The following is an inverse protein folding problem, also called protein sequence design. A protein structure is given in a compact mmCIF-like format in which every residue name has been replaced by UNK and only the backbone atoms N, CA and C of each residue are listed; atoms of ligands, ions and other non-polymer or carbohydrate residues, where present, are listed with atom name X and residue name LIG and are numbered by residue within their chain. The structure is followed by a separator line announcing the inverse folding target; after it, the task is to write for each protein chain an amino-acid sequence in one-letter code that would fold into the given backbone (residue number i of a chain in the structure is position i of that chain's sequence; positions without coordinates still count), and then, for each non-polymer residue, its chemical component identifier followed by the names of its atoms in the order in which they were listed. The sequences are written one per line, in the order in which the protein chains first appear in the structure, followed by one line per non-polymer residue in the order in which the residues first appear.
data_IF_084595626216
#
_entry.id   IF_084595626216
#
_cell.length_a   1.000
_cell.length_b   1.000
_cell.length_c   1.000
_cell.angle_alpha   90.00
_cell.angle_beta   90.00
_cell.angle_gamma   90.00
#
_symmetry.space_group_name_H-M   'P 1'
#
loop_
_entity.id
_entity.type
_entity.pdbx_description
1 polymer ?
#
# COMPACT_ATOMS: atom_id res chain seq x y z
N UNK A 1 -14.77 -12.86 -9.83
CA UNK A 1 -14.24 -12.04 -8.60
C UNK A 1 -14.67 -10.53 -8.72
N UNK A 2 -15.41 -9.80 -8.18
CA UNK A 2 -15.51 -8.63 -8.39
C UNK A 2 -14.40 -7.42 -7.76
N UNK A 3 -13.99 -6.87 -8.65
CA UNK A 3 -12.92 -5.22 -8.42
C UNK A 3 -13.00 -5.03 -7.61
N UNK A 4 -11.96 -4.56 -6.33
CA UNK A 4 -12.22 -3.84 -4.91
C UNK A 4 -12.16 -2.47 -5.52
N UNK A 5 -13.45 -2.36 -4.57
CA UNK A 5 -14.45 -0.92 -4.69
C UNK A 5 -13.71 0.47 -3.89
N UNK A 6 -12.82 1.23 -4.30
CA UNK A 6 -12.20 2.20 -3.48
C UNK A 6 -12.93 3.71 -3.05
N UNK A 7 -14.72 3.27 -3.53
CA UNK A 7 -15.13 4.78 -3.80
C UNK A 7 -15.26 5.05 -2.06
N UNK A 8 -14.90 4.58 -1.18
CA UNK A 8 -15.61 5.03 0.34
C UNK A 8 -14.04 5.58 0.62
N UNK A 9 -13.19 5.15 0.27
CA UNK A 9 -11.73 5.41 0.34
C UNK A 9 -11.19 6.92 0.19
N UNK A 10 -11.79 7.20 -1.44
CA UNK A 10 -11.70 7.91 -1.74
C UNK A 10 -12.29 9.36 -1.42
N UNK A 11 -13.86 9.00 -1.06
CA UNK A 11 -14.58 9.95 -0.39
C UNK A 11 -13.33 10.21 1.15
N UNK A 12 -12.97 9.39 2.19
CA UNK A 12 -12.34 9.53 3.10
C UNK A 12 -11.26 10.80 3.09
N UNK A 13 -10.21 10.22 1.81
CA UNK A 13 -9.24 10.70 1.39
C UNK A 13 -8.83 12.26 1.00
N UNK A 14 -10.42 12.45 0.16
CA UNK A 14 -10.41 13.56 -0.50
C UNK A 14 -11.20 14.72 0.78
N UNK A 15 -11.78 14.33 1.98
CA UNK A 15 -12.40 14.86 2.79
C UNK A 15 -11.71 15.31 3.87
N UNK A 16 -10.87 14.28 4.54
CA UNK A 16 -10.22 13.89 5.43
C UNK A 16 -8.64 14.42 5.84
N UNK A 17 -8.02 14.48 4.36
CA UNK A 17 -6.75 15.17 4.55
C UNK A 17 -6.93 16.36 2.78
N UNK A 18 -6.02 16.80 3.39
CA UNK A 18 -5.02 18.07 2.65
C UNK A 18 -3.79 17.77 1.95
N UNK A 19 -4.30 17.86 0.69
CA UNK A 19 -2.64 17.71 -0.24
C UNK A 19 -2.08 19.07 -0.73
N UNK A 20 -0.54 18.20 -0.85
CA UNK A 20 0.16 17.12 -0.48
C UNK A 20 0.30 16.80 1.19
N UNK A 21 0.10 15.68 1.16
CA UNK A 21 0.34 15.00 2.91
C UNK A 21 1.38 13.44 2.84
N UNK A 22 1.31 13.55 4.27
CA UNK A 22 2.28 12.15 3.89
C UNK A 22 1.45 11.23 4.01
N UNK A 23 1.17 10.31 3.44
CA UNK A 23 0.35 9.18 3.44
C UNK A 23 1.01 7.77 4.03
N UNK A 24 0.41 6.80 5.11
CA UNK A 24 0.88 5.81 5.22
C UNK A 24 0.02 4.38 4.92
N UNK A 25 0.79 3.76 4.23
CA UNK A 25 -0.29 2.36 3.18
C UNK A 25 0.53 1.34 4.16
N UNK A 26 -0.60 0.57 4.65
CA UNK A 26 0.06 -0.82 4.69
C UNK A 26 -0.79 -2.21 4.10
N UNK A 27 0.59 -2.42 4.18
CA UNK A 27 0.07 -4.61 3.24
C UNK A 27 0.64 -5.86 4.42
N UNK A 28 -0.09 -6.70 4.03
CA UNK A 28 0.41 -7.99 4.72
C UNK A 28 0.36 -8.86 3.20
N UNK A 29 1.54 -9.63 3.36
CA UNK A 29 1.88 -10.04 1.97
C UNK A 29 2.50 -11.28 2.64
N UNK A 30 2.76 -12.41 1.67
CA UNK A 30 3.87 -13.56 2.09
C UNK A 30 5.28 -13.44 1.81
N UNK A 31 6.12 -13.82 3.15
CA UNK A 31 7.55 -13.62 3.24
C UNK A 31 8.01 -14.13 2.00
N UNK A 32 7.97 -13.57 1.18
CA UNK A 32 8.57 -13.29 -0.72
C UNK A 32 9.33 -12.45 -1.19
N UNK A 33 10.23 -12.83 -1.21
CA UNK A 33 11.19 -11.78 -2.00
C UNK A 33 10.60 -11.31 -3.61
N UNK A 34 10.16 -12.36 -4.05
CA UNK A 34 9.20 -11.37 -5.66
C UNK A 34 8.46 -10.70 -5.36
N UNK A 35 7.49 -11.21 -4.10
CA UNK A 35 6.57 -9.88 -4.05
C UNK A 35 6.88 -9.12 -3.36
N UNK A 36 7.71 -8.98 -2.31
CA UNK A 36 8.41 -7.96 -1.75
C UNK A 36 8.70 -7.21 -2.84
N UNK A 37 9.59 -7.51 -3.61
CA UNK A 37 10.53 -6.56 -4.81
C UNK A 37 9.44 -5.95 -5.85
N UNK A 38 8.26 -6.71 -6.50
CA UNK A 38 7.08 -6.47 -6.95
C UNK A 38 6.48 -4.64 -5.74
N UNK A 39 6.10 -5.02 -4.78
CA UNK A 39 5.65 -3.87 -3.91
C UNK A 39 6.54 -2.98 -3.70
N UNK A 40 7.51 -2.87 -3.87
CA UNK A 40 8.79 -2.39 -3.87
C UNK A 40 9.14 -1.13 -5.12
N UNK A 41 8.92 -1.95 -6.09
CA UNK A 41 8.55 -0.93 -7.56
C UNK A 41 7.75 0.04 -7.53
N UNK A 42 6.92 -0.30 -6.74
CA UNK A 42 5.34 0.65 -7.07
C UNK A 42 5.78 1.88 -6.25
N UNK A 43 6.83 2.18 -5.73
CA UNK A 43 7.32 3.30 -4.56
C UNK A 43 8.37 3.80 -5.19
N UNK A 44 8.58 5.17 -5.04
CA UNK A 44 9.85 6.14 -5.57
C UNK A 44 10.71 5.32 -4.63
N UNK A 45 12.10 5.60 -4.44
CA UNK A 45 12.90 5.69 -3.86
C UNK A 45 12.53 6.14 -2.63
N UNK A 46 12.22 7.52 -2.32
CA UNK A 46 11.94 8.30 -1.56
C UNK A 46 11.02 8.09 -0.44
N UNK A 47 10.36 6.74 -0.50
CA UNK A 47 9.30 6.44 0.32
C UNK A 47 10.09 5.62 1.64
N UNK A 48 9.77 5.78 2.31
CA UNK A 48 10.09 4.89 3.66
C UNK A 48 9.09 3.63 4.09
N UNK A 49 10.12 2.12 3.96
CA UNK A 49 9.70 1.05 4.43
C UNK A 49 10.19 0.38 5.77
N UNK A 50 9.26 0.02 6.18
CA UNK A 50 9.08 -0.93 7.46
C UNK A 50 8.45 -1.98 7.27
N UNK A 51 9.46 -3.32 8.14
CA UNK A 51 8.76 -4.47 7.77
C UNK A 51 8.85 -4.97 8.87
N UNK A 52 7.58 -5.85 9.40
CA UNK A 52 7.76 -6.77 10.24
C UNK A 52 6.92 -8.36 10.01
N UNK A 53 8.37 -8.99 10.32
CA UNK A 53 8.07 -10.61 10.12
C UNK A 53 6.94 -10.90 11.26
N UNK A 54 5.81 -11.95 10.88
CA UNK A 54 4.79 -12.86 11.49
C UNK A 54 5.29 -13.51 12.65
N UNK A 55 5.19 -13.94 13.73
CA UNK A 55 5.90 -14.84 14.92
C UNK A 55 6.52 -16.35 13.94
N UNK A 56 5.77 -16.90 13.35
CA UNK A 56 5.86 -17.96 12.30
C UNK A 56 7.13 -17.33 11.05
N UNK A 57 7.05 -16.23 10.51
CA UNK A 57 8.20 -16.03 9.82
C UNK A 57 7.65 -16.06 7.78
N UNK A 58 6.20 -16.97 7.74
CA UNK A 58 5.61 -16.81 6.97
C UNK A 58 5.04 -14.93 6.11
N UNK A 59 4.38 -14.47 6.71
CA UNK A 59 3.82 -13.07 6.57
C UNK A 59 4.93 -11.77 7.02
N UNK A 60 4.43 -11.11 6.35
CA UNK A 60 5.52 -9.59 6.41
C UNK A 60 4.52 -8.55 6.08
N UNK A 61 4.49 -7.83 7.60
CA UNK A 61 3.97 -6.87 7.30
C UNK A 61 4.37 -5.58 7.04
N UNK A 62 3.96 -4.66 5.88
CA UNK A 62 5.22 -3.91 5.31
C UNK A 62 4.34 -2.46 5.39
N UNK A 63 4.76 -1.84 6.21
CA UNK A 63 4.24 0.00 6.03
C UNK A 63 5.35 0.57 4.87
N UNK A 64 4.69 1.45 4.14
CA UNK A 64 4.80 2.76 3.70
C UNK A 64 4.72 4.20 4.02
N UNK A 65 5.68 4.68 4.05
CA UNK A 65 5.32 6.43 4.04
C UNK A 65 5.83 7.30 2.82
N UNK A 66 5.09 7.92 2.18
CA UNK A 66 5.58 8.72 1.06
C UNK A 66 4.28 10.10 0.94
N UNK A 67 4.84 10.88 0.83
CA UNK A 67 4.25 12.01 0.23
C UNK A 67 3.22 12.09 -0.52
N UNK A 68 2.15 12.14 -0.94
CA UNK A 68 1.09 11.66 -1.94
C UNK A 68 0.85 13.16 -2.55
N UNK A 69 -0.04 13.26 -3.65
CA UNK A 69 0.08 14.83 -3.95
C UNK A 69 -1.66 14.66 -3.80
N UNK A 70 -2.18 13.39 -3.86
CA UNK A 70 -3.56 13.35 -4.16
C UNK A 70 -4.40 12.08 -3.58
N UNK A 71 -5.82 12.46 -3.22
CA UNK A 71 -6.55 11.18 -3.24
C UNK A 71 -6.31 9.96 -4.29
N UNK A 72 -6.30 10.46 -5.58
CA UNK A 72 -6.71 9.55 -6.88
C UNK A 72 -5.26 8.99 -6.68
N UNK A 73 -4.02 9.84 -6.59
CA UNK A 73 -2.60 9.45 -6.59
C UNK A 73 -2.48 7.89 -5.47
N UNK A 74 -3.23 7.97 -4.31
CA UNK A 74 -3.56 6.86 -3.04
C UNK A 74 -4.07 5.68 -3.51
N UNK A 75 -5.21 6.13 -4.12
CA UNK A 75 -6.26 4.75 -5.03
C UNK A 75 -5.33 4.36 -5.81
N UNK A 76 -4.62 5.10 -7.00
CA UNK A 76 -4.00 4.36 -7.82
C UNK A 76 -2.51 3.22 -7.35
N UNK A 77 -2.21 3.83 -6.40
CA UNK A 77 -0.97 2.86 -5.49
C UNK A 77 -1.55 1.64 -4.70
N UNK A 78 -2.86 1.81 -4.53
CA UNK A 78 -3.88 0.67 -3.58
C UNK A 78 -4.51 -0.15 -4.68
N UNK A 79 -4.88 0.20 -6.45
CA UNK A 79 -5.18 -0.32 -6.98
C UNK A 79 -3.72 -1.62 -7.54
N UNK A 80 -2.96 -0.98 -7.69
CA UNK A 80 -1.68 -1.75 -8.52
C UNK A 80 -1.12 -2.64 -7.08
N UNK A 81 -0.74 -2.36 -5.98
CA UNK A 81 -0.54 -3.18 -4.62
C UNK A 81 -1.69 -4.78 -4.88
N UNK A 82 -3.20 -3.99 -5.58
CA UNK A 82 -4.06 -5.30 -4.82
C UNK A 82 -4.16 -6.08 -6.35
N UNK A 83 -3.53 -5.41 -7.47
CA UNK A 83 -3.51 -6.55 -8.43
C UNK A 83 -1.91 -7.97 -8.33
N UNK A 84 -0.94 -7.51 -7.29
CA UNK A 84 -0.30 -8.66 -6.85
C UNK A 84 -0.46 -9.59 -6.02
N UNK A 85 -0.35 -10.68 -6.92
CA UNK A 85 -1.44 -11.87 -5.89
C UNK A 85 -0.29 -12.07 -4.53
N UNK A 86 -1.09 -12.59 -3.30
CA UNK A 86 -1.05 -12.81 -1.81
C UNK A 86 -1.23 -11.76 -1.08
N UNK A 87 -1.07 -9.60 -2.24
CA UNK A 87 -0.91 -9.05 -1.09
C UNK A 87 -1.99 -8.60 -0.45
N UNK A 88 -2.22 -8.41 0.61
CA UNK A 88 -3.88 -7.33 1.58
C UNK A 88 -3.18 -6.44 1.52
N UNK A 89 -3.99 -5.55 1.11
CA UNK A 89 -4.60 -3.96 1.51
C UNK A 89 -4.97 -3.64 2.62
N UNK A 90 -4.68 -3.08 3.91
CA UNK A 90 -4.79 -2.95 5.14
C UNK A 90 -5.67 -1.12 5.23
#
# INVERSE_FOLDING_TARGET
MEPRNFDTLRDHLTKDFIWPSVYMFKFIAPADNRIFALLHDLFPHQAEFTNRHSAGGKYVSITVKEMMLSAEEVIDRYEKASAIEGVIVL
#
